data_IF_514347436164
#
_entry.id   IF_514347436164
#
_cell.length_a   1.000
_cell.length_b   1.000
_cell.length_c   1.000
_cell.angle_alpha   90.00
_cell.angle_beta   90.00
_cell.angle_gamma   90.00
#
_symmetry.space_group_name_H-M   'P 1'
#
loop_
_entity.id
_entity.type
_entity.pdbx_description
1 polymer ?
#
# COMPACT_ATOMS: atom_id res chain seq x y z
N UNK A 1 -32.93 14.59 -9.70
CA UNK A 1 -31.64 13.49 -9.41
C UNK A 1 -30.55 13.40 -10.35
N UNK A 2 -29.40 13.88 -10.34
CA UNK A 2 -28.41 13.96 -11.14
C UNK A 2 -27.70 12.90 -11.11
N UNK A 3 -27.80 12.37 -12.27
CA UNK A 3 -27.14 10.75 -12.39
C UNK A 3 -26.17 11.32 -13.58
N UNK A 4 -24.77 10.84 -12.25
CA UNK A 4 -23.18 10.90 -12.87
C UNK A 4 -22.70 9.53 -12.78
N UNK A 5 -23.52 8.61 -13.56
CA UNK A 5 -22.87 7.12 -13.22
C UNK A 5 -21.31 6.94 -14.18
N UNK A 6 -20.61 7.05 -13.18
CA UNK A 6 -19.33 6.68 -14.12
C UNK A 6 -19.45 4.81 -14.40
N UNK A 7 -19.47 4.98 -15.54
CA UNK A 7 -18.99 3.39 -16.01
C UNK A 7 -17.68 3.02 -15.61
N UNK A 8 -17.37 1.96 -15.21
CA UNK A 8 -16.23 1.37 -14.74
C UNK A 8 -15.78 0.48 -15.86
N UNK A 9 -14.59 1.17 -15.96
CA UNK A 9 -13.62 -0.14 -17.43
C UNK A 9 -13.21 -1.25 -17.00
N UNK A 10 -13.32 -1.07 -15.40
CA UNK A 10 -12.94 -2.55 -14.58
C UNK A 10 -11.36 -2.13 -14.71
N UNK A 11 -10.50 -1.07 -15.25
CA UNK A 11 -9.19 -1.24 -15.32
C UNK A 11 -8.48 -0.50 -14.63
N UNK A 12 -9.06 0.17 -13.52
CA UNK A 12 -8.57 1.01 -12.57
C UNK A 12 -8.20 0.20 -10.84
N UNK A 13 -7.18 1.03 -10.46
CA UNK A 13 -5.94 -0.01 -9.47
C UNK A 13 -6.91 0.34 -7.88
N UNK A 14 -8.10 0.90 -8.13
CA UNK A 14 -9.40 1.34 -6.76
C UNK A 14 -10.33 0.68 -7.34
N UNK A 15 -11.34 0.29 -6.29
CA UNK A 15 -12.98 0.34 -6.32
C UNK A 15 -13.54 1.36 -7.31
N UNK A 16 -14.07 1.39 -8.15
CA UNK A 16 -15.19 2.48 -8.91
C UNK A 16 -16.24 3.04 -7.89
N UNK A 17 -16.43 4.16 -7.10
CA UNK A 17 -17.50 4.66 -7.24
C UNK A 17 -18.87 4.31 -8.21
N UNK A 18 -20.00 3.89 -8.04
CA UNK A 18 -21.06 3.49 -9.54
C UNK A 18 -21.84 4.68 -8.98
N UNK A 19 -22.49 4.97 -7.72
CA UNK A 19 -23.52 5.41 -7.74
C UNK A 19 -23.49 5.63 -5.70
N UNK A 20 -24.41 6.35 -5.48
CA UNK A 20 -24.46 6.93 -4.17
C UNK A 20 -26.01 7.21 -3.93
N UNK A 21 -26.17 7.70 -2.68
CA UNK A 21 -27.67 7.87 -2.33
C UNK A 21 -27.65 8.02 -0.85
N UNK A 22 -28.53 9.42 -0.55
CA UNK A 22 -28.04 10.59 0.73
C UNK A 22 -29.58 10.28 1.27
N UNK A 23 -29.56 9.03 2.01
CA UNK A 23 -30.83 9.08 3.00
C UNK A 23 -30.90 10.21 4.33
N UNK A 24 -31.76 10.02 5.17
CA UNK A 24 -31.69 10.70 6.34
C UNK A 24 -30.67 10.35 7.70
N UNK A 25 -29.54 10.69 7.58
CA UNK A 25 -28.72 10.08 8.49
C UNK A 25 -27.45 8.96 8.33
N UNK A 26 -27.85 8.85 7.09
CA UNK A 26 -27.16 7.92 6.19
C UNK A 26 -26.47 8.15 4.78
N UNK A 27 -25.63 7.70 4.43
CA UNK A 27 -24.90 7.80 3.03
C UNK A 27 -24.58 6.81 2.46
N UNK A 28 -25.33 5.97 1.59
CA UNK A 28 -25.01 4.75 1.16
C UNK A 28 -24.38 4.93 -0.47
N UNK A 29 -23.00 4.01 -0.27
CA UNK A 29 -22.27 4.32 -2.12
C UNK A 29 -22.49 2.59 -2.29
N UNK A 30 -22.31 2.93 -3.78
CA UNK A 30 -22.37 1.82 -4.73
C UNK A 30 -21.33 1.60 -5.09
N UNK A 31 -20.58 0.60 -5.09
CA UNK A 31 -19.28 0.37 -5.48
C UNK A 31 -19.34 -0.87 -6.45
N UNK A 32 -17.97 -0.90 -7.03
CA UNK A 32 -17.72 -2.37 -8.14
C UNK A 32 -17.12 -3.25 -7.19
N UNK A 33 -18.03 -4.26 -7.59
CA UNK A 33 -17.73 -5.60 -6.89
C UNK A 33 -16.80 -6.21 -7.74
N UNK A 34 -15.28 -6.38 -7.70
CA UNK A 34 -14.88 -7.60 -8.05
C UNK A 34 -15.05 -8.82 -7.80
N UNK A 35 -14.71 -9.60 -9.02
CA UNK A 35 -15.06 -11.31 -8.49
C UNK A 35 -14.96 -12.12 -9.36
N UNK A 36 -13.76 -13.32 -8.90
CA UNK A 36 -13.47 -13.85 -8.04
C UNK A 36 -12.61 -12.37 -6.93
N UNK A 37 -12.65 -12.17 -5.49
CA UNK A 37 -11.76 -11.52 -5.17
C UNK A 37 -11.66 -11.65 -3.26
N UNK A 38 -10.95 -11.70 -3.06
CA UNK A 38 -10.71 -11.40 -1.59
C UNK A 38 -9.36 -10.55 -0.66
N UNK A 39 -9.38 -9.88 0.37
CA UNK A 39 -8.28 -8.80 1.07
C UNK A 39 -7.30 -9.62 0.91
N UNK A 40 -6.16 -8.99 0.82
CA UNK A 40 -4.83 -8.96 0.85
C UNK A 40 -4.34 -10.70 1.62
N UNK A 41 -5.00 -9.38 3.35
CA UNK A 41 -4.87 -10.67 4.33
C UNK A 41 -5.33 -11.70 4.16
N UNK A 42 -6.20 -12.27 3.54
CA UNK A 42 -7.29 -13.45 3.78
C UNK A 42 -6.57 -14.02 2.71
N UNK A 43 -6.03 -13.21 1.43
CA UNK A 43 -5.46 -14.19 0.23
C UNK A 43 -3.95 -14.35 0.46
N UNK A 44 -3.27 -14.28 1.97
CA UNK A 44 -2.15 -14.60 1.97
C UNK A 44 -2.30 -16.41 2.31
N UNK A 45 -1.52 -17.14 2.55
CA UNK A 45 -1.62 -18.64 3.30
C UNK A 45 -1.31 -18.18 4.56
N UNK A 46 -2.42 -19.32 5.42
CA UNK A 46 -2.45 -19.20 7.06
C UNK A 46 -1.58 -20.39 7.30
N UNK A 47 -0.92 -21.49 6.30
CA UNK A 47 0.10 -21.95 7.24
C UNK A 47 1.24 -22.10 6.79
N UNK A 48 1.77 -22.02 7.75
CA UNK A 48 3.68 -22.14 8.20
C UNK A 48 4.81 -22.10 7.25
N UNK A 49 4.75 -22.96 5.81
CA UNK A 49 5.41 -23.58 5.35
C UNK A 49 5.47 -23.18 4.01
N UNK A 50 4.47 -21.95 3.61
CA UNK A 50 4.42 -21.47 2.80
C UNK A 50 4.40 -19.89 2.61
N UNK A 51 5.97 -19.56 2.56
CA UNK A 51 6.16 -18.22 2.20
C UNK A 51 6.16 -17.82 0.74
N UNK A 52 4.77 -17.30 0.63
CA UNK A 52 4.34 -16.94 -1.18
C UNK A 52 6.19 -16.65 -1.64
N UNK A 53 6.47 -17.27 -2.62
CA UNK A 53 7.48 -17.12 -2.85
C UNK A 53 7.97 -15.57 -3.51
N UNK A 54 8.60 -14.91 -3.29
CA UNK A 54 8.75 -13.70 -3.12
C UNK A 54 8.45 -12.51 -4.38
N UNK A 55 8.61 -13.62 -5.75
CA UNK A 55 7.70 -13.26 -6.85
C UNK A 55 6.58 -13.17 -6.59
N UNK A 56 6.13 -13.85 -5.86
CA UNK A 56 4.15 -13.72 -6.26
C UNK A 56 4.22 -11.91 -5.09
N UNK A 57 4.76 -11.80 -4.48
CA UNK A 57 4.40 -11.00 -3.17
C UNK A 57 4.94 -9.76 -4.14
N UNK A 58 5.97 -9.77 -4.68
CA UNK A 58 6.25 -9.00 -5.62
C UNK A 58 5.50 -8.66 -6.77
N UNK A 59 4.70 -9.27 -7.27
CA UNK A 59 3.95 -8.98 -8.83
C UNK A 59 2.92 -8.12 -7.84
N UNK A 60 2.21 -8.39 -6.46
CA UNK A 60 1.33 -7.90 -5.90
C UNK A 60 1.61 -6.10 -5.24
N UNK A 61 2.91 -6.25 -5.05
CA UNK A 61 3.53 -4.59 -4.46
C UNK A 61 4.22 -4.17 -5.63
N UNK A 62 3.97 -4.43 -6.97
CA UNK A 62 4.75 -3.50 -8.18
C UNK A 62 3.05 -2.90 -8.06
N UNK A 63 2.09 -3.71 -8.40
CA UNK A 63 0.64 -2.95 -8.62
C UNK A 63 0.13 -2.08 -7.36
N UNK A 64 0.56 -2.35 -6.47
CA UNK A 64 0.86 -1.58 -5.09
C UNK A 64 1.20 -0.41 -5.29
N UNK A 65 2.28 0.01 -5.69
CA UNK A 65 3.23 0.85 -5.93
C UNK A 65 2.60 1.53 -7.48
N UNK A 66 2.06 0.93 -8.11
CA UNK A 66 1.45 1.40 -9.21
C UNK A 66 0.43 2.52 -8.98
N UNK A 67 -0.87 2.01 -7.78
CA UNK A 67 -2.04 2.19 -7.60
C UNK A 67 -1.81 3.61 -6.32
N UNK A 68 -0.37 3.18 -5.58
CA UNK A 68 -0.37 4.30 -5.12
C UNK A 68 0.47 5.96 -5.52
N UNK A 69 1.24 5.46 -6.90
CA UNK A 69 1.06 6.46 -7.97
C UNK A 69 0.30 7.16 -8.67
N UNK A 70 -0.87 6.40 -8.73
CA UNK A 70 -1.92 6.71 -9.43
C UNK A 70 -2.77 7.64 -8.51
N UNK A 71 -3.23 7.67 -7.44
CA UNK A 71 -3.62 8.56 -6.28
C UNK A 71 -2.85 9.56 -6.20
N UNK A 72 -1.22 9.25 -6.15
CA UNK A 72 -0.87 10.81 -5.89
C UNK A 72 -0.62 11.41 -6.97
N UNK A 73 -0.91 11.49 -8.41
CA UNK A 73 -1.17 11.56 -9.77
C UNK A 73 -2.16 12.30 -9.63
N UNK A 74 -3.55 12.23 -8.90
CA UNK A 74 -5.17 12.32 -8.63
C UNK A 74 -4.87 13.47 -7.20
N UNK A 75 -3.62 13.74 -6.92
CA UNK A 75 -3.21 14.17 -5.13
C UNK A 75 -4.42 13.56 -4.32
N UNK A 76 -4.63 12.27 -4.17
CA UNK A 76 -5.11 11.74 -3.38
C UNK A 76 -4.16 10.91 -2.23
N UNK A 77 -4.47 11.17 -1.25
CA UNK A 77 -3.49 10.30 0.05
C UNK A 77 -4.69 9.63 0.60
N UNK A 78 -4.78 8.33 0.41
CA UNK A 78 -4.95 7.18 1.05
C UNK A 78 -5.32 7.02 2.68
N UNK A 79 -4.47 7.47 3.42
CA UNK A 79 -4.22 7.39 4.62
C UNK A 79 -4.03 5.74 5.65
N UNK A 80 -4.66 4.93 4.53
CA UNK A 80 -5.18 3.66 5.08
C UNK A 80 -4.82 2.78 4.28
N UNK A 81 -3.65 2.23 3.58
CA UNK A 81 -2.95 1.37 2.83
C UNK A 81 -2.38 0.06 3.64
N UNK A 82 -3.58 -0.79 3.95
CA UNK A 82 -2.78 -2.00 4.46
C UNK A 82 -3.73 -3.32 3.71
N UNK A 83 -3.22 -4.44 4.23
CA UNK A 83 -4.05 -5.80 3.51
C UNK A 83 -5.14 -5.77 3.68
N UNK A 84 -5.88 -5.35 4.52
CA UNK A 84 -7.31 -5.44 4.88
C UNK A 84 -7.82 -4.59 3.66
N UNK A 85 -7.21 -3.48 3.42
CA UNK A 85 -7.83 -2.35 2.47
C UNK A 85 -7.63 -2.60 1.12
N UNK A 86 -6.83 -4.29 0.90
CA UNK A 86 -6.38 -4.04 -1.15
C UNK A 86 -7.16 -5.25 -1.02
N UNK A 87 -7.98 -5.46 -2.42
CA UNK A 87 -8.44 -6.37 -2.83
C UNK A 87 -7.75 -7.36 -4.03
N UNK A 88 -8.08 -8.78 -3.86
CA UNK A 88 -7.10 -9.53 -4.38
C UNK A 88 -8.31 -10.24 -5.65
N UNK A 89 -8.20 -9.43 -6.99
CA UNK A 89 -8.93 -10.07 -7.98
C UNK A 89 -7.83 -11.36 -8.59
N UNK A 90 -8.97 -12.84 -8.63
CA UNK A 90 -8.31 -13.54 -9.01
C UNK A 90 -8.90 -14.08 -10.27
N UNK A 91 -9.80 -13.78 -10.74
CA UNK A 91 -10.39 -14.20 -12.56
C UNK A 91 -9.28 -14.34 -13.65
N UNK A 92 -8.13 -13.74 -13.49
CA UNK A 92 -6.84 -13.72 -14.49
C UNK A 92 -5.85 -14.90 -13.97
N UNK A 93 -4.77 -15.27 -14.94
CA UNK A 93 -3.77 -15.45 -14.54
C UNK A 93 -3.01 -15.33 -13.56
N UNK A 94 -2.66 -13.66 -13.66
CA UNK A 94 -2.05 -13.05 -13.11
C UNK A 94 -3.26 -12.46 -11.71
N UNK A 95 -2.89 -12.86 -10.25
CA UNK A 95 -3.65 -11.93 -9.56
C UNK A 95 -3.40 -10.72 -9.32
N UNK A 96 -4.79 -9.22 -9.72
CA UNK A 96 -4.89 -7.89 -9.45
C UNK A 96 -5.33 -7.35 -8.27
N UNK A 97 -4.96 -6.28 -7.73
CA UNK A 97 -5.06 -5.34 -6.56
C UNK A 97 -5.95 -4.43 -7.28
N UNK A 98 -6.92 -4.20 -6.07
CA UNK A 98 -7.46 -3.25 -6.26
C UNK A 98 -7.78 -2.40 -4.62
N UNK A 99 -7.22 -1.21 -4.41
CA UNK A 99 -7.48 -0.47 -2.98
C UNK A 99 -8.86 -0.23 -3.12
N UNK A 100 -9.65 -0.19 -1.49
CA UNK A 100 -10.86 0.15 -1.10
C UNK A 100 -10.27 0.63 0.28
N UNK A 101 -11.87 1.44 0.23
CA UNK A 101 -11.72 2.12 2.11
C UNK A 101 -10.90 3.77 2.28
N UNK A 102 -11.59 4.37 1.25
CA UNK A 102 -11.34 6.05 0.96
C UNK A 102 -11.76 6.60 2.36
N UNK A 103 -12.27 6.56 3.23
CA UNK A 103 -13.34 6.60 4.30
C UNK A 103 -12.31 7.26 4.78
N UNK A 104 -10.69 7.32 4.89
CA UNK A 104 -10.16 8.50 5.98
C UNK A 104 -9.15 9.16 5.04
N UNK A 105 -9.49 9.05 3.42
CA UNK A 105 -8.61 9.50 2.75
C UNK A 105 -8.90 10.75 2.86
N UNK A 106 -8.01 11.85 2.11
CA UNK A 106 -7.95 12.98 1.55
C UNK A 106 -6.97 13.66 0.37
N UNK A 107 -7.77 15.25 -0.07
CA UNK A 107 -6.71 15.61 -0.86
C UNK A 107 -5.40 15.94 -0.72
N UNK A 108 -4.28 15.81 -1.19
CA UNK A 108 -3.07 16.23 -0.66
C UNK A 108 -2.13 16.94 -1.73
N UNK A 109 -1.71 18.66 -1.87
CA UNK A 109 -1.16 18.99 -2.65
C UNK A 109 0.41 19.14 -2.30
N UNK A 110 0.62 18.02 -1.83
CA UNK A 110 2.27 17.63 -1.55
C UNK A 110 2.80 18.79 -0.37
N UNK A 111 2.25 19.38 0.61
CA UNK A 111 2.78 20.87 1.58
C UNK A 111 2.27 20.83 2.57
N UNK A 112 1.42 19.29 2.70
CA UNK A 112 0.24 19.78 3.87
C UNK A 112 1.33 18.64 4.91
N UNK A 113 1.41 19.24 6.28
CA UNK A 113 1.63 18.14 7.91
C UNK A 113 0.75 17.72 8.28
N UNK A 114 0.41 16.60 8.77
CA UNK A 114 -0.99 15.90 9.67
C UNK A 114 -0.09 15.89 10.76
N UNK A 115 -1.03 16.03 11.70
CA UNK A 115 -0.79 15.86 13.28
C UNK A 115 -1.94 14.64 13.53
N UNK A 116 -3.21 14.78 12.92
CA UNK A 116 -3.92 13.52 13.66
C UNK A 116 -4.02 12.08 12.99
N UNK A 117 -3.71 11.40 13.25
CA UNK A 117 -4.03 10.08 13.54
C UNK A 117 -5.57 9.01 13.67
N UNK A 118 -4.92 7.57 12.32
CA UNK A 118 -6.04 6.69 12.80
C UNK A 118 -5.46 5.16 13.20
N UNK A 119 -5.08 4.21 11.93
CA UNK A 119 -4.40 3.41 12.42
C UNK A 119 -3.37 2.87 12.56
N UNK A 120 -2.42 3.53 11.66
CA UNK A 120 -0.97 3.01 11.97
C UNK A 120 0.08 4.16 11.99
N UNK A 121 0.33 4.27 12.96
CA UNK A 121 1.56 5.73 13.63
C UNK A 121 2.15 5.06 13.10
N UNK A 122 3.42 6.22 12.64
CA UNK A 122 4.95 6.11 11.17
C UNK A 122 5.82 6.24 12.53
N UNK A 123 6.69 6.32 12.14
CA UNK A 123 8.36 6.83 12.97
C UNK A 123 8.28 8.00 13.07
N UNK A 124 8.13 9.09 11.97
CA UNK A 124 8.21 10.71 12.04
C UNK A 124 7.04 10.89 12.94
N UNK A 125 5.89 10.29 12.77
CA UNK A 125 4.82 10.65 13.85
C UNK A 125 5.27 10.40 15.60
N UNK A 126 5.80 9.49 15.92
CA UNK A 126 6.15 9.03 16.88
C UNK A 126 7.60 10.19 17.53
N UNK A 127 7.92 10.61 16.53
CA UNK A 127 9.07 11.21 16.54
C UNK A 127 9.14 13.24 16.78
N UNK A 128 7.95 12.99 16.19
CA UNK A 128 7.85 14.83 15.56
C UNK A 128 6.52 15.41 15.06
N UNK A 129 5.96 14.30 15.73
CA UNK A 129 4.09 14.57 15.83
C UNK A 129 3.67 15.03 14.64
N UNK A 130 3.90 14.78 13.45
CA UNK A 130 3.65 15.16 12.50
C UNK A 130 3.98 14.13 11.46
N UNK A 131 3.30 14.48 10.02
CA UNK A 131 4.01 13.05 9.24
C UNK A 131 3.02 13.99 7.92
N UNK A 132 4.00 13.41 6.26
CA UNK A 132 3.55 13.79 5.22
C UNK A 132 3.08 12.53 4.54
N UNK A 133 2.33 12.44 3.29
CA UNK A 133 1.35 11.72 2.40
C UNK A 133 2.29 11.11 1.93
N UNK A 134 3.46 11.57 1.28
CA UNK A 134 4.46 10.77 0.69
C UNK A 134 5.32 9.52 1.27
N UNK A 135 6.19 10.25 2.25
CA UNK A 135 6.51 8.98 3.50
C UNK A 135 5.46 8.04 4.06
N UNK A 136 4.82 8.44 4.24
CA UNK A 136 3.78 7.88 4.81
C UNK A 136 2.76 6.67 3.92
N UNK A 137 3.03 7.17 2.86
CA UNK A 137 2.02 5.81 2.00
C UNK A 137 3.27 4.71 1.33
N UNK A 138 4.76 5.46 1.58
CA UNK A 138 5.54 4.47 1.54
C UNK A 138 6.13 3.46 2.98
N UNK A 139 6.07 4.10 3.82
CA UNK A 139 6.01 3.26 5.18
C UNK A 139 4.96 2.38 5.26
N UNK A 140 3.39 3.04 4.39
CA UNK A 140 2.31 1.76 4.65
C UNK A 140 2.44 0.65 3.72
N UNK A 141 3.29 0.82 2.25
CA UNK A 141 3.64 -0.23 1.63
C UNK A 141 4.90 -1.40 2.68
N UNK A 142 5.69 -0.66 3.07
CA UNK A 142 7.06 -1.27 3.83
C UNK A 142 5.86 -2.42 4.99
N UNK A 143 4.91 -1.58 5.58
CA UNK A 143 4.04 -2.68 6.41
C UNK A 143 3.30 -3.81 5.89
N UNK A 144 2.58 -3.67 4.41
CA UNK A 144 2.14 -4.85 4.01
C UNK A 144 3.11 -5.47 2.91
N UNK A 145 4.27 -5.10 2.81
CA UNK A 145 5.30 -6.25 2.48
C UNK A 145 5.58 -7.41 3.90
N UNK A 146 5.97 -6.21 4.48
CA UNK A 146 6.56 -7.45 6.14
C UNK A 146 5.32 -8.08 6.62
N UNK A 147 4.50 -7.58 6.53
CA UNK A 147 3.01 -8.54 7.09
C UNK A 147 2.99 -9.90 6.32
N UNK A 148 3.35 -9.72 4.39
CA UNK A 148 3.07 -10.57 3.35
C UNK A 148 4.34 -11.44 4.12
N UNK A 149 5.58 -11.42 3.91
CA UNK A 149 6.89 -11.83 4.46
C UNK A 149 6.90 -12.82 5.89
N UNK A 150 6.23 -11.80 6.54
CA UNK A 150 6.25 -12.37 8.35
C UNK A 150 4.79 -13.36 8.54
N UNK A 151 4.05 -14.56 7.83
CA UNK A 151 2.88 -15.09 7.65
C UNK A 151 1.58 -14.02 8.56
N UNK A 152 1.68 -12.98 8.04
CA UNK A 152 0.42 -12.05 8.86
C UNK A 152 1.03 -11.65 10.22
N UNK A 153 2.05 -11.77 10.73
CA UNK A 153 2.30 -10.98 11.72
C UNK A 153 2.03 -9.58 11.94
N UNK A 154 1.70 -8.70 12.79
CA UNK A 154 1.24 -7.58 12.98
C UNK A 154 2.26 -6.47 12.87
N UNK A 155 3.15 -5.95 11.94
CA UNK A 155 3.84 -4.66 12.15
C UNK A 155 3.39 -3.76 13.38
N UNK A 156 4.38 -3.60 14.10
CA UNK A 156 4.49 -2.89 15.25
C UNK A 156 5.30 -1.84 15.21
N UNK A 157 5.09 -0.40 14.51
CA UNK A 157 6.03 0.78 14.78
C UNK A 157 6.72 0.93 15.96
N UNK A 158 6.50 0.96 17.13
CA UNK A 158 7.47 1.12 18.41
C UNK A 158 8.45 -0.06 18.44
N UNK A 159 7.96 -1.39 18.20
CA UNK A 159 8.79 -2.76 18.50
C UNK A 159 9.42 -2.28 17.82
N UNK A 160 9.35 -2.10 16.05
CA UNK A 160 10.28 -2.07 15.08
C UNK A 160 12.03 -1.05 15.51
N UNK A 161 10.98 0.40 15.96
CA UNK A 161 12.28 1.18 16.18
C UNK A 161 12.84 1.04 17.47
N UNK A 162 12.26 0.02 17.97
CA UNK A 162 12.83 0.03 19.36
C UNK A 162 13.74 -1.55 19.22
N UNK A 163 13.57 -2.26 18.07
CA UNK A 163 14.62 -3.00 17.57
C UNK A 163 14.20 -4.38 17.98
N UNK A 164 12.93 -4.43 18.75
CA UNK A 164 12.36 -5.22 19.06
C UNK A 164 11.31 -6.49 18.24
N UNK A 165 11.67 -6.11 16.96
CA UNK A 165 11.06 -6.73 15.75
C UNK A 165 12.14 -6.97 14.85
N UNK A 166 12.33 -8.08 14.44
CA UNK A 166 13.01 -8.69 13.22
C UNK A 166 12.87 -8.73 12.05
N UNK A 167 13.80 -8.62 10.84
CA UNK A 167 13.58 -8.74 9.29
C UNK A 167 13.33 -10.53 9.70
N UNK A 168 12.38 -10.55 8.45
CA UNK A 168 12.20 -12.36 8.53
C UNK A 168 13.37 -13.18 7.51
N UNK A 169 13.01 -14.56 8.64
CA UNK A 169 14.57 -14.53 8.11
C UNK A 169 15.01 -15.30 6.80
N UNK A 170 14.24 -15.89 6.26
CA UNK A 170 14.14 -16.50 4.87
C UNK A 170 13.96 -15.61 2.91
N UNK A 171 14.22 -14.43 3.54
CA UNK A 171 14.04 -13.49 2.44
C UNK A 171 15.40 -13.16 1.76
N UNK A 172 15.40 -12.64 0.88
CA UNK A 172 16.56 -12.15 -0.21
C UNK A 172 16.94 -11.10 0.26
N UNK A 173 18.20 -10.43 0.28
CA UNK A 173 19.15 -9.71 -0.20
C UNK A 173 18.11 -8.04 -0.76
N UNK A 174 17.69 -8.48 -1.46
CA UNK A 174 17.12 -7.22 -2.28
C UNK A 174 15.93 -7.45 -1.79
N UNK A 175 15.45 -8.16 -1.11
CA UNK A 175 14.03 -8.11 -0.52
C UNK A 175 13.74 -7.63 0.54
N UNK A 176 15.13 -7.18 1.86
CA UNK A 176 15.55 -6.64 2.90
C UNK A 176 15.70 -5.57 2.95
N UNK A 177 16.51 -5.16 1.74
CA UNK A 177 16.74 -3.62 0.98
C UNK A 177 15.68 -3.04 0.95
N UNK A 178 15.12 -3.61 0.46
CA UNK A 178 13.37 -2.96 -0.14
C UNK A 178 12.88 -2.69 1.25
N UNK A 179 12.42 -3.23 1.57
CA UNK A 179 11.54 -3.25 3.16
C UNK A 179 12.01 -2.06 4.04
N UNK A 180 13.70 -3.05 4.47
CA UNK A 180 14.61 -1.45 5.03
C UNK A 180 14.24 0.03 4.73
N UNK A 181 14.65 -0.23 3.37
CA UNK A 181 14.36 0.99 2.35
C UNK A 181 12.67 1.79 3.36
N UNK A 182 11.82 0.87 2.58
CA UNK A 182 10.27 1.42 3.03
C UNK A 182 9.99 1.65 4.36
N UNK A 183 10.36 0.88 5.47
CA UNK A 183 10.67 1.25 6.66
C UNK A 183 11.07 2.09 7.36
N UNK A 184 12.49 2.71 6.78
CA UNK A 184 13.88 3.43 6.81
C UNK A 184 12.91 4.84 8.35
N UNK A 185 13.67 4.54 9.62
CA UNK A 185 13.25 5.76 10.46
C UNK A 185 14.52 6.83 10.15
N UNK A 186 14.36 8.08 9.31
CA UNK A 186 15.05 8.98 9.23
C UNK A 186 15.64 9.77 10.62
N UNK A 187 17.23 8.99 11.06
CA UNK A 187 17.78 9.43 11.93
C UNK A 187 18.54 10.75 11.92
N UNK A 188 18.25 11.51 10.99
CA UNK A 188 18.96 12.90 11.13
C UNK A 188 17.63 14.03 9.98
N UNK A 189 16.84 14.33 11.50
CA UNK A 189 16.05 15.60 10.93
C UNK A 189 15.79 16.87 9.53
N UNK A 190 15.60 15.50 8.97
CA UNK A 190 15.89 16.61 7.14
C UNK A 190 15.06 16.17 6.33
N UNK A 191 13.71 16.76 6.49
CA UNK A 191 12.61 16.61 5.05
C UNK A 191 13.23 16.60 4.03
N UNK A 192 14.22 16.31 3.68
CA UNK A 192 14.73 16.73 2.37
C UNK A 192 15.20 15.82 0.99
N UNK A 193 15.60 14.66 1.71
CA UNK A 193 16.02 13.85 0.89
C UNK A 193 14.95 12.11 0.35
N UNK A 194 13.60 12.89 0.90
CA UNK A 194 12.28 12.14 0.23
C UNK A 194 11.93 13.39 -0.44
N UNK A 195 12.21 13.85 -1.54
CA UNK A 195 11.85 15.06 -2.28
C UNK A 195 10.10 14.28 -2.52
N UNK A 196 9.45 15.55 -2.91
CA UNK A 196 8.05 15.97 -3.64
C UNK A 196 7.35 14.44 -4.45
N UNK A 197 8.61 13.50 -4.60
CA UNK A 197 8.69 12.06 -5.56
C UNK A 197 8.53 10.56 -4.98
N UNK A 198 8.58 10.78 -3.03
CA UNK A 198 8.94 9.62 -2.52
C UNK A 198 8.84 8.08 -3.36
N UNK A 199 7.59 8.13 -3.93
CA UNK A 199 6.91 6.81 -4.96
C UNK A 199 8.10 7.06 -5.51
N UNK A 200 8.02 7.91 -6.56
CA UNK A 200 8.85 7.95 -7.59
C UNK A 200 10.11 7.49 -7.37
N UNK A 201 11.30 7.64 -6.19
CA UNK A 201 11.90 7.21 -6.21
C UNK A 201 12.14 5.25 -5.56
N UNK A 202 10.88 4.97 -5.19
CA UNK A 202 10.40 2.84 -5.35
C UNK A 202 10.56 2.57 -6.81
N UNK A 203 10.34 3.14 -7.52
CA UNK A 203 10.19 2.83 -9.18
C UNK A 203 12.03 2.66 -9.90
N UNK A 204 12.85 3.72 -9.23
CA UNK A 204 13.68 3.45 -9.71
C UNK A 204 14.60 2.57 -9.37
N UNK A 205 13.99 2.45 -8.03
CA UNK A 205 14.68 0.76 -7.20
C UNK A 205 14.44 -0.53 -7.45
N UNK A 206 12.61 -0.47 -7.81
CA UNK A 206 12.11 -1.51 -8.54
C UNK A 206 12.74 -1.99 -9.72
N UNK A 207 12.93 -1.09 -10.78
CA UNK A 207 13.56 -1.74 -11.82
C UNK A 207 15.26 -1.81 -11.43
N UNK A 208 15.76 -1.63 -10.52
CA UNK A 208 17.32 -1.80 -10.67
C UNK A 208 17.83 -3.43 -10.04
N UNK A 209 16.51 -4.24 -9.79
CA UNK A 209 16.21 -5.67 -9.27
C UNK A 209 15.58 -6.62 -10.29
N UNK A 210 15.39 -5.80 -11.49
CA UNK A 210 14.20 -6.82 -12.24
C UNK A 210 14.00 -6.38 -13.78
N UNK A 211 14.89 -7.10 -14.17
CA UNK A 211 15.06 -7.44 -15.49
C UNK A 211 14.44 -9.25 -15.66
N UNK A 212 13.18 -9.49 -16.37
CA UNK A 212 12.66 -10.28 -16.42
C UNK A 212 14.04 -11.66 -17.15
N UNK A 213 14.54 -12.46 -16.68
CA UNK A 213 15.15 -13.24 -18.01
C UNK A 213 13.93 -14.02 -18.77
N UNK A 214 13.97 -13.75 -20.05
CA UNK A 214 13.13 -13.95 -20.84
C UNK A 214 12.74 -15.28 -21.47
N UNK A 215 11.90 -16.14 -21.56
CA UNK A 215 11.52 -17.04 -21.72
C UNK A 215 12.39 -18.47 -22.60
N UNK A 216 13.26 -19.00 -21.86
CA UNK A 216 13.37 -20.27 -22.50
C UNK A 216 12.55 -20.78 -23.48
N UNK A 217 12.65 -20.39 -24.74
CA UNK A 217 11.71 -21.13 -26.10
C UNK A 217 11.90 -23.11 -25.99
#
# INVERSE_FOLDING_TARGET
>A
MLKLAAESDGTSSHVSLLDWYQLVGELVLVMERPMPAENYNNYLPYNKFYVKNEEDVKIILRQLVDAALDLESKNVFHRDIKAENMLIETRSDFPRVRLISFGVSCFDDKRQTYEDFYDLKTPEFYLENGYRAGPTTVFQIGVVLYNALHMRKRFNTLAFIQGFQSLPPKTSKSCKDFLLMCLRVNPNNTCQRWSSSGITSLCDQSKVGLTPTPPRG
#
